data_IF_292261601934
#
_entry.id   IF_292261601934
#
_cell.length_a   1.000
_cell.length_b   1.000
_cell.length_c   1.000
_cell.angle_alpha   90.00
_cell.angle_beta   90.00
_cell.angle_gamma   90.00
#
_symmetry.space_group_name_H-M   'P 1'
#
loop_
_entity.id
_entity.type
_entity.pdbx_description
1 polymer ?
#
# COMPACT_ATOMS: atom_id res chain seq x y z
N UNK A 1 68.20 -1.12 1.70
CA UNK A 1 68.20 -2.43 0.62
C UNK A 1 66.47 -2.36 0.96
N UNK A 2 65.68 -2.75 -0.32
CA UNK A 2 64.07 -2.85 -0.28
C UNK A 2 63.22 -3.51 0.86
N UNK A 3 62.30 -3.10 1.27
CA UNK A 3 60.97 -3.30 0.56
C UNK A 3 60.26 -2.28 0.74
N UNK A 4 59.13 -1.87 -0.46
CA UNK A 4 57.77 -1.42 -0.92
C UNK A 4 56.59 -2.12 -0.35
N UNK A 5 56.09 -0.88 0.04
CA UNK A 5 54.51 -1.22 0.72
C UNK A 5 53.61 -0.18 0.27
N UNK A 6 53.32 0.90 -0.67
CA UNK A 6 52.16 1.31 -1.25
C UNK A 6 50.67 0.83 -0.49
N UNK A 7 49.63 1.37 -0.05
CA UNK A 7 48.32 0.99 0.17
C UNK A 7 47.78 2.03 -0.33
N UNK A 8 47.70 2.06 -1.79
CA UNK A 8 46.92 3.18 -2.39
C UNK A 8 45.58 2.38 -1.83
N UNK A 9 44.66 3.52 -1.26
CA UNK A 9 43.29 2.98 -0.94
C UNK A 9 42.64 3.83 -1.24
N UNK A 10 41.96 3.32 -2.27
CA UNK A 10 41.27 3.89 -3.53
C UNK A 10 39.88 4.03 -3.14
N UNK A 11 39.67 5.22 -3.14
CA UNK A 11 38.50 6.18 -2.93
C UNK A 11 37.27 5.23 -3.50
N UNK A 12 36.47 4.72 -2.41
CA UNK A 12 34.90 4.34 -2.85
C UNK A 12 33.62 5.11 -2.55
N UNK A 13 34.11 6.53 -4.03
CA UNK A 13 32.59 6.91 -3.75
C UNK A 13 31.45 5.96 -4.67
N UNK A 14 30.39 4.90 -3.57
CA UNK A 14 29.34 4.99 -3.56
C UNK A 14 28.40 6.36 -3.86
N UNK A 15 28.12 6.39 -4.91
CA UNK A 15 27.71 7.20 -5.51
C UNK A 15 26.18 6.58 -5.48
N UNK A 16 25.31 6.88 -3.75
CA UNK A 16 24.03 6.89 -4.23
C UNK A 16 23.83 7.74 -5.08
N UNK A 17 22.83 6.51 -6.02
CA UNK A 17 22.04 7.13 -6.96
C UNK A 17 20.91 7.99 -5.97
N UNK A 18 20.74 9.15 -6.22
CA UNK A 18 19.72 10.29 -5.74
C UNK A 18 19.04 9.87 -7.03
N UNK A 19 18.19 8.91 -6.42
CA UNK A 19 16.69 8.43 -6.50
C UNK A 19 15.92 10.05 -6.69
N UNK A 20 15.93 10.58 -7.85
CA UNK A 20 15.19 11.91 -8.02
C UNK A 20 13.69 11.42 -7.78
N UNK A 21 13.31 10.77 -6.58
CA UNK A 21 11.86 10.52 -6.35
C UNK A 21 10.98 11.82 -6.68
N UNK A 22 10.55 11.31 -8.10
CA UNK A 22 9.33 11.87 -8.76
C UNK A 22 8.30 11.03 -8.26
N UNK A 23 7.69 12.19 -6.69
CA UNK A 23 6.68 11.46 -5.99
C UNK A 23 5.64 11.58 -7.27
N UNK A 24 4.40 10.62 -7.46
CA UNK A 24 3.72 10.40 -8.60
C UNK A 24 2.02 10.01 -7.68
N UNK A 25 1.14 10.41 -8.05
CA UNK A 25 -0.67 10.44 -7.88
C UNK A 25 -1.00 8.84 -8.11
N UNK A 26 -1.40 8.23 -6.66
CA UNK A 26 -2.07 7.34 -6.61
C UNK A 26 -3.29 7.42 -7.40
N UNK A 27 -3.72 6.89 -7.38
CA UNK A 27 -5.55 7.26 -7.94
C UNK A 27 -6.05 5.61 -7.08
N UNK A 28 -7.20 6.09 -6.33
CA UNK A 28 -7.91 4.97 -5.30
C UNK A 28 -9.30 5.16 -5.77
N UNK A 29 -10.02 3.97 -5.89
CA UNK A 29 -11.24 3.68 -5.86
C UNK A 29 -12.13 3.13 -5.37
N UNK A 30 -12.80 3.61 -4.52
CA UNK A 30 -13.93 2.83 -3.64
C UNK A 30 -15.44 2.05 -3.87
N UNK A 31 -14.66 0.92 -3.82
CA UNK A 31 -16.09 0.30 -4.20
C UNK A 31 -16.80 -0.60 -3.14
N UNK A 32 -18.53 0.14 -2.99
CA UNK A 32 -18.81 -1.00 -1.87
C UNK A 32 -19.25 -2.19 -2.45
N UNK A 33 -19.18 -3.45 -1.39
CA UNK A 33 -19.28 -4.84 -1.71
C UNK A 33 -20.43 -4.76 -0.42
N UNK A 34 -21.78 -5.54 -0.45
CA UNK A 34 -22.14 -5.76 0.48
C UNK A 34 -22.93 -4.28 1.26
N UNK A 35 -23.53 -4.95 2.95
CA UNK A 35 -24.39 -3.35 2.97
C UNK A 35 -22.73 -2.51 4.27
N UNK A 36 -21.97 -3.36 4.17
CA UNK A 36 -21.63 -2.67 5.53
C UNK A 36 -19.98 -2.78 5.54
N UNK A 37 -19.28 -3.20 4.00
CA UNK A 37 -18.44 -3.42 3.50
C UNK A 37 -17.85 -2.26 2.19
N UNK A 38 -16.55 -2.01 2.00
CA UNK A 38 -15.91 -1.02 0.63
C UNK A 38 -14.57 -1.77 0.63
N UNK A 39 -14.68 -2.07 -0.84
CA UNK A 39 -12.96 -2.30 -1.31
C UNK A 39 -12.71 -1.16 -1.59
N UNK A 40 -11.34 -0.87 -1.52
CA UNK A 40 -10.47 0.20 -1.92
C UNK A 40 -9.28 -0.32 -2.94
N UNK A 41 -9.26 0.04 -3.95
CA UNK A 41 -8.49 -0.53 -5.08
C UNK A 41 -7.53 0.87 -4.85
N UNK A 42 -6.52 0.25 -5.87
CA UNK A 42 -5.81 1.41 -6.68
C UNK A 42 -5.97 1.09 -7.96
N UNK A 43 -6.26 2.43 -8.88
CA UNK A 43 -6.41 2.30 -10.50
C UNK A 43 -4.39 2.14 -10.66
N UNK A 44 -4.25 1.09 -11.35
CA UNK A 44 -3.09 0.44 -11.59
C UNK A 44 -2.40 0.40 -12.76
N UNK A 45 -3.61 1.51 -13.84
CA UNK A 45 -3.02 1.48 -15.28
C UNK A 45 -1.93 2.91 -15.18
N UNK A 46 -2.09 3.45 -14.05
CA UNK A 46 -1.00 4.43 -14.67
C UNK A 46 0.48 4.03 -13.75
N UNK A 47 0.23 2.89 -13.00
CA UNK A 47 1.75 2.66 -12.47
C UNK A 47 3.05 1.59 -13.45
N UNK A 48 3.79 2.65 -14.06
CA UNK A 48 4.59 2.05 -14.85
C UNK A 48 5.72 0.64 -14.03
N UNK A 49 5.23 -0.65 -14.89
CA UNK A 49 6.01 -1.65 -14.42
C UNK A 49 4.89 -2.49 -13.39
N UNK A 50 4.12 -2.26 -13.22
CA UNK A 50 2.58 -3.05 -12.23
C UNK A 50 2.79 -4.18 -12.80
N UNK A 51 2.69 -5.38 -12.01
CA UNK A 51 2.32 -6.52 -12.46
C UNK A 51 1.25 -7.23 -11.54
N UNK A 52 0.43 -7.16 -12.64
CA UNK A 52 -1.38 -7.19 -11.86
C UNK A 52 -1.49 -8.70 -11.85
N UNK A 53 -0.52 -9.83 -12.37
CA UNK A 53 -0.99 -11.24 -11.53
C UNK A 53 -0.02 -11.39 -10.60
N UNK A 54 -0.69 -12.44 -9.63
CA UNK A 54 -0.75 -12.82 -8.52
C UNK A 54 0.56 -13.79 -8.37
N UNK A 55 1.95 -13.24 -7.86
CA UNK A 55 3.15 -13.79 -7.91
C UNK A 55 3.84 -13.15 -6.66
N UNK A 56 4.54 -14.20 -6.23
CA UNK A 56 6.10 -13.45 -5.47
C UNK A 56 6.54 -12.20 -5.21
N UNK A 57 6.55 -11.87 -6.59
CA UNK A 57 7.04 -10.61 -6.54
C UNK A 57 6.02 -9.38 -7.08
N UNK A 58 4.55 -9.72 -6.86
CA UNK A 58 3.90 -8.89 -6.97
C UNK A 58 4.02 -7.43 -6.37
N UNK A 59 3.80 -6.54 -6.98
CA UNK A 59 3.87 -5.04 -6.39
C UNK A 59 3.17 -4.79 -5.07
N UNK A 60 4.07 -4.78 -4.12
CA UNK A 60 3.93 -4.40 -2.67
C UNK A 60 3.15 -3.06 -2.72
N UNK A 61 1.39 -2.96 -1.56
CA UNK A 61 1.20 -1.46 -1.77
C UNK A 61 1.34 -1.15 0.34
N UNK A 62 1.70 -0.48 1.17
CA UNK A 62 1.27 0.20 1.82
C UNK A 62 0.14 0.50 2.10
N UNK A 63 -0.87 0.44 3.29
CA UNK A 63 -1.80 0.85 3.47
C UNK A 63 -2.00 1.68 5.08
N UNK A 64 -2.74 2.77 5.10
CA UNK A 64 -2.85 3.18 6.30
C UNK A 64 -4.83 3.87 5.96
N UNK A 65 -5.55 3.41 7.14
CA UNK A 65 -7.03 4.08 7.71
C UNK A 65 -6.56 4.84 9.05
N UNK A 66 -7.75 5.95 8.56
CA UNK A 66 -7.73 6.79 9.79
C UNK A 66 -8.80 7.24 9.52
N UNK A 67 -9.39 7.69 11.22
CA UNK A 67 -10.96 8.75 10.95
C UNK A 67 -11.66 7.53 12.40
N UNK A 68 -12.54 7.39 12.06
CA UNK A 68 -13.71 6.14 12.77
C UNK A 68 -13.41 4.27 12.24
N UNK A 69 -13.34 4.62 10.43
CA UNK A 69 -13.14 3.57 9.81
C UNK A 69 -11.98 2.49 10.38
N UNK A 70 -10.95 3.38 11.49
CA UNK A 70 -9.53 2.61 12.23
C UNK A 70 -10.21 1.41 12.95
N UNK A 71 -11.77 1.55 13.08
CA UNK A 71 -12.11 0.76 14.47
C UNK A 71 -12.48 -0.41 13.35
N UNK A 72 -12.85 -0.77 12.29
CA UNK A 72 -13.16 -1.72 11.11
C UNK A 72 -12.04 -2.94 11.01
N UNK A 73 -13.02 -3.88 10.51
CA UNK A 73 -11.65 -4.57 10.15
C UNK A 73 -11.52 -4.70 8.28
N UNK A 74 -10.00 -5.31 8.38
CA UNK A 74 -9.62 -4.92 7.10
C UNK A 74 -8.87 -6.60 6.99
N UNK A 75 -9.22 -6.87 5.87
CA UNK A 75 -8.88 -7.25 4.30
C UNK A 75 -8.01 -7.27 3.64
N UNK A 76 -6.79 -8.10 2.90
CA UNK A 76 -5.56 -7.80 2.07
C UNK A 76 -5.76 -8.69 1.37
N UNK A 77 -5.07 -8.77 0.11
CA UNK A 77 -4.44 -10.52 -0.33
C UNK A 77 -2.73 -9.97 -0.35
N UNK A 78 -2.41 -11.49 0.15
CA UNK A 78 -1.40 -11.88 -0.49
C UNK A 78 -0.57 -11.46 -1.92
N UNK A 79 0.66 -11.86 -1.79
CA UNK A 79 1.60 -11.93 -2.90
C UNK A 79 0.74 -13.37 -3.98
N UNK A 80 0.23 -14.17 -3.44
CA UNK A 80 -0.56 -15.38 -4.08
C UNK A 80 -1.64 -15.06 -4.35
N UNK A 81 -2.48 -13.68 -4.42
CA UNK A 81 -3.82 -13.58 -4.58
C UNK A 81 -4.53 -14.27 -3.25
N UNK A 82 -4.30 -14.63 -2.48
CA UNK A 82 -4.99 -14.83 -1.58
C UNK A 82 -5.53 -14.02 -0.63
N UNK A 83 -7.18 -13.78 -0.14
CA UNK A 83 -7.39 -13.36 0.56
C UNK A 83 -6.91 -13.51 2.74
N UNK A 84 -6.70 -12.24 2.99
CA UNK A 84 -6.65 -12.39 4.82
C UNK A 84 -7.73 -12.61 5.30
N UNK A 85 -7.67 -13.21 6.27
CA UNK A 85 -8.95 -13.24 6.92
C UNK A 85 -9.42 -11.57 8.20
N UNK A 86 -9.99 -11.13 7.54
CA UNK A 86 -10.69 -9.89 8.19
C UNK A 86 -10.08 -9.86 10.08
N UNK A 87 -9.13 -8.88 10.19
CA UNK A 87 -9.20 -8.55 11.39
C UNK A 87 -8.44 -6.95 11.20
N UNK A 88 -8.64 -6.74 13.15
CA UNK A 88 -8.86 -5.11 12.91
C UNK A 88 -7.50 -4.37 13.17
N UNK A 89 -6.98 -3.87 11.58
CA UNK A 89 -5.69 -3.05 11.83
C UNK A 89 -5.66 -1.77 10.64
N UNK A 90 -5.89 -0.94 11.06
CA UNK A 90 -5.71 0.91 10.72
C UNK A 90 -4.26 0.95 9.65
N UNK A 91 -3.21 -0.26 9.76
CA UNK A 91 -2.26 -0.42 8.75
C UNK A 91 -2.08 -2.00 8.42
N UNK A 92 -1.19 -1.70 7.18
CA UNK A 92 -0.77 -2.54 6.54
C UNK A 92 -0.09 -3.00 5.28
N UNK A 93 0.14 -3.95 4.66
CA UNK A 93 0.33 -4.59 3.41
C UNK A 93 -0.75 -5.17 2.91
N UNK A 94 -0.64 -5.05 1.59
CA UNK A 94 -1.16 -5.79 0.36
C UNK A 94 -1.01 -6.11 -1.03
N UNK A 95 -1.13 -6.67 -1.44
CA UNK A 95 -0.53 -6.96 -2.92
C UNK A 95 -1.96 -6.55 -3.68
N UNK A 96 -1.64 -6.55 -5.43
CA UNK A 96 -2.13 -5.46 -6.04
C UNK A 96 -3.18 -4.49 -5.56
N UNK A 97 -2.86 -3.79 -4.65
CA UNK A 97 -3.45 -2.26 -4.15
C UNK A 97 -4.29 -2.49 -4.04
N UNK A 98 -5.52 -3.65 -3.10
CA UNK A 98 -6.96 -3.93 -2.66
C UNK A 98 -6.72 -3.91 -0.93
N UNK A 99 -7.63 -3.79 -0.53
CA UNK A 99 -8.26 -3.70 0.79
C UNK A 99 -9.83 -3.92 0.66
N UNK A 100 -10.34 -5.04 1.59
CA UNK A 100 -11.43 -4.77 2.13
C UNK A 100 -11.83 -4.32 3.41
N UNK A 101 -12.96 -3.30 3.72
CA UNK A 101 -13.02 -2.83 4.79
C UNK A 101 -14.16 -3.05 5.38
N UNK A 102 -14.33 -3.69 6.27
CA UNK A 102 -15.76 -3.64 6.85
C UNK A 102 -15.93 -3.77 8.40
N UNK A 103 -17.10 -3.12 8.85
CA UNK A 103 -17.76 -2.46 9.76
C UNK A 103 -18.29 -3.25 10.68
N UNK A 104 -18.86 -4.67 10.43
CA UNK A 104 -19.67 -5.50 11.00
C UNK A 104 -19.59 -6.01 12.34
N UNK A 105 -18.02 -5.63 12.75
CA UNK A 105 -17.89 -5.58 13.89
C UNK A 105 -18.26 -4.18 15.12
N UNK A 106 -18.92 -3.36 14.52
CA UNK A 106 -18.94 -2.74 15.23
C UNK A 106 -20.46 -2.21 15.29
N UNK A 107 -20.93 -0.91 15.82
CA UNK A 107 -22.38 -0.87 16.27
C UNK A 107 -23.07 -0.62 14.96
N UNK A 108 -24.11 -1.41 14.76
CA UNK A 108 -25.06 -1.13 13.94
C UNK A 108 -25.71 0.27 14.03
N UNK A 109 -26.15 0.89 12.72
CA UNK A 109 -26.92 1.79 12.41
C UNK A 109 -25.73 3.26 12.76
N UNK A 110 -24.69 3.02 12.64
CA UNK A 110 -23.92 3.63 12.53
C UNK A 110 -23.12 3.80 11.53
N UNK A 111 -22.63 5.46 11.24
CA UNK A 111 -22.25 5.79 9.97
C UNK A 111 -20.76 6.41 10.35
N UNK A 112 -19.27 5.14 9.96
CA UNK A 112 -17.89 5.23 10.03
C UNK A 112 -17.50 6.29 8.81
N UNK A 113 -16.85 7.38 8.95
CA UNK A 113 -16.35 7.99 8.05
C UNK A 113 -14.50 8.06 8.46
N UNK A 114 -13.87 8.06 7.49
CA UNK A 114 -12.39 8.08 7.47
C UNK A 114 -11.08 8.27 6.20
N UNK A 115 -10.42 8.26 6.09
CA UNK A 115 -9.71 8.59 4.80
C UNK A 115 -8.58 7.34 4.66
N UNK A 116 -8.52 6.72 3.71
CA UNK A 116 -7.48 5.31 3.22
C UNK A 116 -6.66 5.80 2.41
N UNK A 117 -5.72 6.03 2.76
CA UNK A 117 -4.44 6.35 2.56
C UNK A 117 -3.61 4.98 1.30
N UNK A 118 -2.75 5.22 0.20
CA UNK A 118 -2.20 3.86 -0.23
C UNK A 118 -0.64 4.15 -0.42
N UNK A 119 0.39 3.43 -0.15
CA UNK A 119 1.52 4.05 -1.16
C UNK A 119 2.01 2.71 -2.07
N UNK A 120 3.20 2.99 -2.83
CA UNK A 120 3.84 1.86 -3.31
C UNK A 120 5.38 2.48 -3.98
N UNK A 121 6.64 1.69 -4.27
CA UNK A 121 7.18 2.31 -5.07
C UNK A 121 7.84 0.94 -6.21
N UNK A 122 7.26 1.53 -7.35
CA UNK A 122 7.59 1.16 -8.85
C UNK A 122 8.28 1.27 -9.91
N UNK A 123 9.31 1.00 -10.48
CA UNK A 123 10.06 1.55 -12.05
C UNK A 123 10.82 2.91 -11.15
N UNK A 124 11.12 2.76 -10.15
CA UNK A 124 12.02 3.54 -9.92
C UNK A 124 10.96 5.09 -9.15
N UNK A 125 9.72 4.64 -9.24
CA UNK A 125 9.02 6.47 -8.44
C UNK A 125 8.15 5.85 -7.53
N UNK A 126 8.18 6.49 -6.42
CA UNK A 126 7.13 6.80 -5.29
C UNK A 126 5.74 7.21 -5.80
N UNK A 127 4.53 6.51 -5.22
CA UNK A 127 3.41 7.08 -5.95
C UNK A 127 2.62 6.98 -4.38
N UNK A 128 1.77 7.52 -3.93
CA UNK A 128 1.08 8.05 -2.94
C UNK A 128 -0.17 8.57 -3.11
N UNK A 129 -1.54 7.94 -2.35
CA UNK A 129 -3.02 8.77 -3.10
C UNK A 129 -3.62 8.23 -1.77
N UNK A 130 -5.03 8.89 -1.41
CA UNK A 130 -5.70 9.12 -0.39
C UNK A 130 -7.40 9.28 -1.31
N UNK A 131 -8.07 8.67 -0.59
CA UNK A 131 -9.82 8.62 -0.45
C UNK A 131 -10.44 8.71 0.62
N UNK A 132 -11.41 10.10 0.63
CA UNK A 132 -12.36 9.59 1.57
C UNK A 132 -13.20 8.92 1.52
N UNK A 133 -13.45 7.74 2.59
CA UNK A 133 -14.49 6.97 2.95
C UNK A 133 -15.80 6.50 3.40
N UNK A 134 -16.75 6.21 3.77
CA UNK A 134 -18.20 6.10 4.56
C UNK A 134 -18.72 4.98 4.63
N UNK A 135 -18.80 4.54 5.47
CA UNK A 135 -19.56 2.85 5.54
C UNK A 135 -20.45 3.11 6.90
N UNK A 136 -22.06 2.87 6.43
CA UNK A 136 -23.29 2.80 6.89
C UNK A 136 -23.20 1.49 7.61
N UNK A 137 -22.99 1.17 8.79
CA UNK A 137 -23.24 -0.52 9.42
C UNK A 137 -24.97 -0.67 9.63
N UNK A 138 -25.62 -1.38 8.69
CA UNK A 138 -27.04 -1.96 8.94
C UNK A 138 -27.23 -2.98 9.62
#
# INVERSE_FOLDING_TARGET
MKKISKVVGGLLLIAGISACSSDRNLSLVANPFGTDSVAVRVDTSAIKGFIATPNPNATIFNYTITGDLAGCTVATLDSNGTQTSYSVNSSGTTYEGVIGIDCDNLSPDVTYSGTVSMTTTSGGYNYSGSIPVTITNV
#
